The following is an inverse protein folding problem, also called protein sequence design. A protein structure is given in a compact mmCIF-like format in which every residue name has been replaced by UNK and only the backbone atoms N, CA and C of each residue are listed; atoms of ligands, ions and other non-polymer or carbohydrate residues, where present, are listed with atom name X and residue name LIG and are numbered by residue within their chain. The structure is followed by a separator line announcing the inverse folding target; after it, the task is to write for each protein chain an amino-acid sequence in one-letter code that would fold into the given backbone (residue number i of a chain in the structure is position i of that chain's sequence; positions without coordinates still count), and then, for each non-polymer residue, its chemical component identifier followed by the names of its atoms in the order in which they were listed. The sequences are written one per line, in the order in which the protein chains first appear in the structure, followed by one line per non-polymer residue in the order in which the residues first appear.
data_IF_407642514733
#
_entry.id   IF_407642514733
#
_cell.length_a   1.000
_cell.length_b   1.000
_cell.length_c   1.000
_cell.angle_alpha   90.00
_cell.angle_beta   90.00
_cell.angle_gamma   90.00
#
_symmetry.space_group_name_H-M   'P 1'
#
loop_
_entity.id
_entity.type
_entity.pdbx_description
1 polymer ?
#
# COMPACT_ATOMS: atom_id res chain seq x y z
N UNK A 1 7.40 -4.78 51.61
CA UNK A 1 8.96 -5.07 52.70
C UNK A 1 9.76 -6.14 52.40
N UNK A 2 10.95 -5.97 52.31
CA UNK A 2 11.92 -4.56 53.05
C UNK A 2 12.86 -5.29 53.04
N UNK A 3 14.57 -4.80 52.61
CA UNK A 3 15.62 -5.18 52.68
C UNK A 3 16.28 -5.58 51.93
N UNK A 4 17.21 -5.26 50.82
CA UNK A 4 18.78 -4.65 51.51
C UNK A 4 19.32 -5.22 52.61
N UNK A 5 20.34 -5.30 52.52
CA UNK A 5 21.63 -5.04 52.23
C UNK A 5 23.09 -5.21 52.69
N UNK A 6 24.24 -5.12 51.82
CA UNK A 6 24.57 -4.84 50.80
C UNK A 6 26.20 -5.42 50.62
N UNK A 7 26.95 -5.42 49.57
CA UNK A 7 28.04 -5.54 49.16
C UNK A 7 29.91 -5.72 50.12
N UNK A 8 30.20 -6.41 49.67
CA UNK A 8 31.84 -6.37 50.14
C UNK A 8 33.23 -6.02 49.24
N UNK A 9 33.41 -4.77 49.70
CA UNK A 9 34.85 -4.67 47.90
C UNK A 9 35.95 -4.61 49.45
N UNK A 10 37.25 -3.94 48.37
CA UNK A 10 38.53 -3.75 48.88
C UNK A 10 38.97 -2.69 47.67
N UNK A 11 39.02 -1.17 48.03
CA UNK A 11 39.97 -0.34 48.06
C UNK A 11 41.68 -0.84 47.55
N UNK A 12 42.13 0.11 46.75
CA UNK A 12 42.77 1.05 46.74
C UNK A 12 44.14 0.77 46.60
N UNK A 13 45.70 1.31 46.45
CA UNK A 13 45.49 2.89 45.49
C UNK A 13 47.32 1.97 44.33
N UNK A 14 47.31 3.54 43.48
CA UNK A 14 48.37 3.36 42.96
C UNK A 14 48.77 4.42 42.36
N UNK A 15 49.77 6.00 41.86
CA UNK A 15 50.21 7.14 41.72
C UNK A 15 51.16 6.95 40.56
N UNK A 16 50.70 7.54 39.92
CA UNK A 16 51.56 8.83 38.77
C UNK A 16 53.00 8.64 38.95
N UNK A 17 53.51 8.32 37.78
CA UNK A 17 54.07 9.28 37.15
C UNK A 17 54.18 8.86 35.41
N UNK A 18 54.58 9.62 34.14
CA UNK A 18 55.02 11.22 33.74
C UNK A 18 55.79 11.25 32.71
N UNK A 19 55.53 11.29 31.52
CA UNK A 19 56.45 11.32 30.45
C UNK A 19 55.36 12.58 29.06
N UNK A 20 56.54 12.93 28.61
CA UNK A 20 56.30 13.89 27.52
C UNK A 20 57.00 13.70 26.18
N UNK A 21 55.81 13.09 25.06
CA UNK A 21 56.31 12.89 24.09
C UNK A 21 55.70 13.58 22.32
N UNK A 22 55.85 14.40 21.95
CA UNK A 22 56.29 14.72 20.67
C UNK A 22 55.52 14.44 19.51
N UNK A 23 54.23 15.34 19.20
CA UNK A 23 54.41 15.57 17.78
C UNK A 23 54.53 14.76 16.66
N UNK A 24 53.73 14.32 16.27
CA UNK A 24 54.26 13.82 14.57
C UNK A 24 52.37 14.10 13.73
N UNK A 25 53.09 14.84 12.41
CA UNK A 25 51.76 15.81 11.84
C UNK A 25 51.13 15.02 10.62
N UNK A 26 49.91 14.72 10.63
CA UNK A 26 49.15 14.03 9.71
C UNK A 26 49.28 15.11 8.53
N UNK A 27 49.30 14.82 7.05
CA UNK A 27 49.24 15.54 5.93
C UNK A 27 48.13 16.06 5.76
N UNK A 28 48.14 17.31 5.08
CA UNK A 28 46.34 18.00 5.20
C UNK A 28 45.53 17.23 3.41
N UNK A 29 44.16 16.68 3.83
CA UNK A 29 43.72 16.54 2.66
C UNK A 29 42.95 17.67 1.47
N UNK A 30 43.18 18.01 0.38
CA UNK A 30 42.84 18.63 -0.37
C UNK A 30 40.95 18.98 -0.48
N UNK A 31 41.30 20.52 -0.47
CA UNK A 31 39.88 20.98 -0.13
C UNK A 31 39.07 20.78 -1.80
N UNK A 32 37.98 19.18 -1.50
CA UNK A 32 36.41 19.32 -1.96
C UNK A 32 35.54 20.19 -2.60
N UNK A 33 35.73 21.15 -2.64
CA UNK A 33 34.37 22.37 -3.19
C UNK A 33 33.25 21.28 -3.69
N UNK A 34 32.37 21.28 -2.66
CA UNK A 34 30.75 20.48 -2.37
C UNK A 34 30.52 20.85 -4.26
N UNK A 35 30.35 20.99 -5.21
CA UNK A 35 29.16 21.60 -6.52
C UNK A 35 27.74 21.63 -5.56
N UNK A 36 27.27 23.32 -5.39
CA UNK A 36 26.19 23.52 -4.41
C UNK A 36 24.95 22.39 -5.61
N UNK A 37 24.48 21.81 -4.87
CA UNK A 37 23.19 20.94 -5.62
C UNK A 37 21.86 21.77 -5.77
N UNK A 38 21.70 22.02 -6.92
CA UNK A 38 20.50 22.91 -7.23
C UNK A 38 19.26 22.36 -7.26
N UNK A 39 18.65 23.70 -6.03
CA UNK A 39 17.20 23.01 -5.62
C UNK A 39 16.37 23.02 -6.65
N UNK A 40 15.85 22.28 -7.44
CA UNK A 40 14.84 22.19 -8.30
C UNK A 40 13.95 23.00 -8.23
N UNK A 41 13.36 24.30 -8.41
CA UNK A 41 11.82 24.82 -7.94
C UNK A 41 10.72 24.22 -8.29
N UNK A 42 9.65 24.91 -7.54
CA UNK A 42 8.35 24.53 -7.33
C UNK A 42 7.80 23.81 -8.87
N UNK A 43 7.68 24.76 -9.63
CA UNK A 43 7.76 24.40 -11.11
C UNK A 43 8.05 22.84 -11.67
N UNK A 44 9.66 22.88 -11.78
CA UNK A 44 10.25 21.54 -11.95
C UNK A 44 9.58 20.59 -11.02
N UNK A 45 9.45 20.74 -9.60
CA UNK A 45 9.16 19.00 -9.16
C UNK A 45 7.20 18.83 -9.25
N UNK A 46 6.84 20.13 -9.76
CA UNK A 46 5.72 19.32 -10.53
C UNK A 46 5.57 18.90 -11.55
N UNK A 47 6.33 19.76 -12.38
CA UNK A 47 6.07 18.78 -13.46
C UNK A 47 6.85 17.28 -13.27
N UNK A 48 7.93 17.01 -12.68
CA UNK A 48 8.70 15.95 -12.53
C UNK A 48 7.29 14.95 -11.84
N UNK A 49 6.81 15.66 -11.04
CA UNK A 49 5.46 14.83 -10.58
C UNK A 49 4.38 14.05 -11.45
N UNK A 50 4.33 15.09 -12.41
CA UNK A 50 3.17 14.99 -13.75
C UNK A 50 3.71 13.93 -14.69
N UNK A 51 5.08 14.48 -15.34
CA UNK A 51 6.00 13.17 -16.07
C UNK A 51 5.54 11.57 -15.29
N UNK A 52 6.21 11.58 -14.26
CA UNK A 52 5.69 9.94 -13.49
C UNK A 52 3.95 9.62 -13.13
N UNK A 53 3.45 10.27 -13.78
CA UNK A 53 2.07 9.84 -13.86
C UNK A 53 1.49 9.40 -14.88
N UNK A 54 2.12 9.73 -15.93
CA UNK A 54 2.25 9.36 -17.24
C UNK A 54 2.86 8.22 -17.89
N UNK A 55 3.53 7.90 -17.63
CA UNK A 55 4.36 6.96 -18.15
C UNK A 55 4.17 5.14 -17.40
N UNK A 56 2.79 5.02 -17.32
CA UNK A 56 2.07 3.92 -16.49
C UNK A 56 1.16 3.15 -16.99
N UNK A 57 0.72 2.76 -18.36
CA UNK A 57 -0.48 2.31 -19.44
C UNK A 57 0.07 0.64 -19.39
N UNK A 58 0.99 0.16 -18.24
CA UNK A 58 1.78 -0.83 -18.01
C UNK A 58 0.36 -1.66 -17.27
N UNK A 59 -0.25 -3.28 -18.04
CA UNK A 59 -1.00 -4.07 -17.19
C UNK A 59 -0.33 -4.91 -15.88
N UNK A 60 -0.99 -4.54 -14.60
CA UNK A 60 -0.45 -5.02 -13.05
C UNK A 60 0.10 -4.26 -12.06
N UNK A 61 -0.11 -2.43 -12.84
CA UNK A 61 0.24 -1.44 -12.05
C UNK A 61 -0.70 -1.24 -11.36
N UNK A 62 -0.52 -1.08 -9.92
CA UNK A 62 -1.30 -0.40 -8.39
C UNK A 62 -1.74 0.84 -9.30
N UNK A 63 -3.46 1.41 -9.27
CA UNK A 63 -3.86 2.54 -9.19
C UNK A 63 -3.78 3.74 -8.16
N UNK A 64 -2.56 4.60 -8.49
CA UNK A 64 -2.89 6.10 -6.89
C UNK A 64 -4.40 6.08 -6.26
N UNK A 65 -4.44 6.36 -5.18
CA UNK A 65 -5.76 7.21 -4.93
C UNK A 65 -6.25 8.64 -5.18
N UNK A 66 -7.38 8.88 -5.58
CA UNK A 66 -7.95 10.01 -5.52
C UNK A 66 -8.54 10.71 -4.64
N UNK A 67 -8.37 11.76 -3.74
CA UNK A 67 -8.62 12.72 -2.50
C UNK A 67 -9.64 12.15 -2.33
N UNK A 68 -9.74 12.24 -0.82
CA UNK A 68 -10.74 11.59 -0.36
C UNK A 68 -11.91 11.25 -0.33
N UNK A 69 -12.90 12.29 -0.77
CA UNK A 69 -14.79 12.37 -1.12
C UNK A 69 -14.58 11.59 -2.20
N UNK A 70 -13.79 12.06 -3.43
CA UNK A 70 -13.94 11.30 -4.63
C UNK A 70 -13.71 9.66 -4.66
N UNK A 71 -12.32 9.53 -4.12
CA UNK A 71 -12.12 8.11 -3.30
C UNK A 71 -12.99 7.03 -2.69
N UNK A 72 -13.81 8.00 -1.64
CA UNK A 72 -14.67 7.68 -0.93
C UNK A 72 -16.14 6.89 -1.87
N UNK A 73 -16.68 7.77 -2.84
CA UNK A 73 -17.77 7.22 -3.10
C UNK A 73 -17.31 6.93 -4.69
N UNK A 74 -16.22 6.73 -5.24
CA UNK A 74 -16.19 5.51 -5.68
C UNK A 74 -15.88 4.54 -5.95
N UNK A 75 -15.26 3.94 -4.50
CA UNK A 75 -15.13 2.90 -3.94
C UNK A 75 -16.18 2.29 -3.89
N UNK A 76 -17.42 3.05 -3.05
CA UNK A 76 -18.71 2.69 -2.68
C UNK A 76 -19.70 2.46 -3.98
N UNK A 77 -19.18 2.91 -5.61
CA UNK A 77 -20.20 3.21 -6.74
C UNK A 77 -19.46 1.35 -6.96
N UNK A 78 -18.00 0.88 -6.88
CA UNK A 78 -17.32 -0.13 -7.47
C UNK A 78 -18.20 -1.05 -6.92
N UNK A 79 -18.00 -0.85 -4.87
CA UNK A 79 -18.81 -2.41 -4.36
C UNK A 79 -19.99 -2.52 -4.60
N UNK A 80 -21.25 -1.10 -4.66
CA UNK A 80 -22.56 -1.23 -5.31
C UNK A 80 -22.96 -2.33 -6.55
N UNK A 81 -21.84 -1.49 -7.60
CA UNK A 81 -22.08 -2.27 -8.93
C UNK A 81 -21.87 -3.70 -8.42
N UNK A 82 -21.00 -4.47 -7.21
CA UNK A 82 -21.16 -6.13 -7.59
C UNK A 82 -22.12 -6.52 -7.59
N UNK A 83 -23.71 -5.77 -7.09
CA UNK A 83 -24.93 -6.56 -6.57
C UNK A 83 -26.15 -5.23 -7.05
N UNK A 84 -25.43 -3.97 -7.66
CA UNK A 84 -26.21 -3.83 -8.26
C UNK A 84 -26.47 -2.87 -9.61
N UNK A 85 -27.21 -3.29 -10.51
CA UNK A 85 -26.93 -3.12 -11.92
C UNK A 85 -26.97 -1.31 -12.40
N UNK A 86 -27.27 -0.22 -11.30
CA UNK A 86 -27.51 1.07 -11.93
C UNK A 86 -26.31 1.62 -11.39
N UNK A 87 -25.58 1.07 -10.29
CA UNK A 87 -23.87 0.96 -9.63
C UNK A 87 -23.30 0.69 -11.09
N UNK A 88 -23.38 -0.49 -11.71
CA UNK A 88 -22.71 -1.10 -12.36
C UNK A 88 -22.72 0.14 -13.82
N UNK A 89 -24.37 0.63 -14.03
CA UNK A 89 -24.01 1.14 -15.02
C UNK A 89 -23.67 3.09 -15.05
N UNK A 90 -23.59 3.54 -13.23
CA UNK A 90 -23.11 4.76 -12.86
C UNK A 90 -21.30 4.64 -13.34
N UNK A 91 -20.82 3.03 -13.32
CA UNK A 91 -19.40 2.96 -13.55
C UNK A 91 -19.19 3.29 -14.83
N UNK A 92 -20.04 1.98 -15.53
CA UNK A 92 -19.30 2.16 -16.85
C UNK A 92 -19.38 3.65 -17.62
N UNK A 93 -20.82 4.14 -17.25
CA UNK A 93 -20.64 5.60 -18.43
C UNK A 93 -19.43 6.21 -17.39
N UNK A 94 -18.75 6.41 -16.08
CA UNK A 94 -17.94 6.71 -15.73
C UNK A 94 -16.65 6.45 -16.64
N UNK A 95 -16.41 5.21 -16.71
CA UNK A 95 -15.27 4.37 -16.91
C UNK A 95 -15.24 4.95 -19.23
N UNK A 96 -16.56 4.88 -20.09
CA UNK A 96 -16.56 5.19 -20.91
C UNK A 96 -16.44 6.93 -21.42
N UNK A 97 -16.56 7.52 -20.55
CA UNK A 97 -16.61 8.73 -20.10
C UNK A 97 -18.07 9.85 -20.57
N UNK A 98 -18.87 9.06 -20.71
CA UNK A 98 -20.50 9.73 -20.63
C UNK A 98 -20.46 10.20 -19.74
N UNK A 99 -20.12 9.63 -18.51
CA UNK A 99 -20.19 10.77 -17.09
C UNK A 99 -18.58 11.85 -16.76
N UNK A 100 -18.81 13.09 -16.38
CA UNK A 100 -17.52 13.52 -16.49
C UNK A 100 -17.17 13.50 -15.06
N UNK A 101 -15.68 12.83 -14.53
CA UNK A 101 -15.57 12.53 -13.54
C UNK A 101 -15.38 14.12 -12.75
N UNK A 102 -15.06 15.38 -13.09
CA UNK A 102 -14.94 16.32 -12.81
C UNK A 102 -16.40 16.79 -11.66
N UNK A 103 -17.77 16.21 -12.23
CA UNK A 103 -18.39 16.19 -11.22
C UNK A 103 -18.65 14.95 -9.69
N UNK A 104 -17.52 14.63 -9.95
CA UNK A 104 -17.02 13.51 -8.51
C UNK A 104 -15.74 14.39 -7.23
N UNK A 105 -15.63 15.63 -8.11
CA UNK A 105 -14.43 16.37 -7.51
C UNK A 105 -14.57 17.20 -6.87
N UNK A 106 -14.12 18.02 -6.01
CA UNK A 106 -14.20 19.13 -5.58
C UNK A 106 -13.51 20.49 -6.21
N UNK A 107 -13.72 21.65 -6.76
CA UNK A 107 -13.42 22.92 -7.41
C UNK A 107 -11.94 22.92 -7.62
N UNK A 108 -10.92 22.37 -6.57
CA UNK A 108 -9.50 22.03 -6.52
C UNK A 108 -8.58 21.12 -7.18
N UNK A 109 -9.82 19.88 -7.78
CA UNK A 109 -8.98 18.56 -7.91
C UNK A 109 -9.60 17.88 -8.99
N UNK A 110 -9.82 18.75 -10.36
CA UNK A 110 -9.98 18.53 -11.37
C UNK A 110 -8.42 17.71 -12.09
N UNK A 111 -7.17 18.30 -11.52
CA UNK A 111 -6.05 17.34 -12.02
C UNK A 111 -5.98 15.80 -11.53
N UNK A 112 -7.07 15.41 -10.88
CA UNK A 112 -7.51 13.75 -10.28
C UNK A 112 -8.37 13.29 -11.19
N UNK A 113 -9.03 13.98 -12.08
CA UNK A 113 -9.80 13.46 -13.31
C UNK A 113 -9.19 11.99 -14.12
N UNK A 114 -8.40 12.22 -14.51
CA UNK A 114 -7.97 10.72 -15.23
C UNK A 114 -7.39 9.42 -13.96
N UNK A 115 -7.19 9.92 -13.28
CA UNK A 115 -6.52 8.76 -11.96
C UNK A 115 -8.19 8.35 -11.79
N UNK A 116 -9.25 8.96 -11.54
CA UNK A 116 -10.77 8.61 -11.43
C UNK A 116 -11.00 8.00 -12.23
N UNK A 117 -11.16 8.17 -13.59
CA UNK A 117 -11.64 7.74 -15.04
C UNK A 117 -10.59 5.98 -15.01
N UNK A 118 -9.27 6.31 -14.56
CA UNK A 118 -8.56 5.19 -15.02
C UNK A 118 -8.64 3.88 -13.88
N UNK A 119 -9.37 4.28 -12.74
CA UNK A 119 -9.71 3.36 -11.92
C UNK A 119 -11.10 2.82 -12.11
N UNK A 120 -12.01 3.82 -12.56
CA UNK A 120 -13.46 3.40 -13.06
C UNK A 120 -13.07 2.13 -14.18
N UNK A 121 -12.66 2.89 -15.30
CA UNK A 121 -11.91 1.61 -16.32
C UNK A 121 -11.46 0.02 -15.68
N UNK A 122 -10.52 0.00 -14.65
CA UNK A 122 -10.35 -0.83 -14.41
C UNK A 122 -11.27 -1.54 -13.55
N UNK A 123 -12.11 -0.93 -12.72
CA UNK A 123 -12.74 -1.85 -12.00
C UNK A 123 -14.03 -2.47 -13.04
N UNK A 124 -14.71 -1.54 -14.09
CA UNK A 124 -15.82 -1.50 -14.88
C UNK A 124 -15.04 -2.75 -15.88
N UNK A 125 -13.97 -2.95 -15.93
CA UNK A 125 -13.08 -4.52 -16.99
C UNK A 125 -13.10 -5.35 -15.95
N UNK A 126 -13.01 -5.43 -14.61
CA UNK A 126 -12.67 -6.77 -13.77
C UNK A 126 -14.11 -7.15 -13.25
N UNK A 127 -15.28 -6.28 -13.59
CA UNK A 127 -16.71 -6.90 -12.99
C UNK A 127 -17.47 -7.21 -14.13
N UNK A 128 -17.25 -6.32 -15.36
CA UNK A 128 -18.51 -6.97 -16.38
C UNK A 128 -18.46 -7.92 -16.79
N UNK A 129 -17.27 -9.28 -16.57
CA UNK A 129 -17.65 -10.56 -17.32
C UNK A 129 -17.98 -11.50 -15.53
N UNK A 130 -18.43 -10.64 -14.81
CA UNK A 130 -19.11 -11.07 -13.65
C UNK A 130 -20.57 -10.85 -12.94
N UNK A 131 -21.00 -12.04 -13.01
CA UNK A 131 -22.48 -12.00 -12.50
C UNK A 131 -22.96 -11.32 -11.70
N UNK A 132 -24.05 -10.53 -11.02
CA UNK A 132 -24.60 -9.68 -9.57
C UNK A 132 -24.58 -10.95 -8.62
N UNK A 133 -23.79 -10.42 -7.45
CA UNK A 133 -24.02 -11.45 -6.16
C UNK A 133 -24.80 -10.73 -5.52
N UNK A 134 -25.57 -11.75 -4.48
CA UNK A 134 -26.40 -11.31 -3.64
C UNK A 134 -25.63 -10.26 -2.78
N UNK A 135 -26.36 -9.06 -2.04
CA UNK A 135 -25.58 -8.19 -1.41
C UNK A 135 -25.45 -8.96 0.29
N UNK A 136 -23.83 -8.67 0.20
CA UNK A 136 -23.43 -9.44 1.95
C UNK A 136 -23.50 -11.07 1.90
N UNK A 137 -23.40 -11.46 0.76
CA UNK A 137 -23.09 -13.21 0.31
C UNK A 137 -21.88 -14.05 1.28
N UNK A 138 -21.86 -15.13 0.54
CA UNK A 138 -20.75 -16.23 1.09
C UNK A 138 -19.46 -15.15 1.60
N UNK A 139 -18.65 -15.66 1.92
CA UNK A 139 -16.97 -15.50 2.55
C UNK A 139 -15.98 -15.68 0.64
N UNK A 140 -16.52 -16.65 0.56
CA UNK A 140 -15.59 -17.15 -0.89
C UNK A 140 -16.46 -16.49 -2.04
N UNK A 141 -17.74 -16.08 -1.92
CA UNK A 141 -18.35 -15.18 -3.52
C UNK A 141 -17.18 -13.70 -3.17
N UNK A 142 -17.04 -13.46 -1.72
CA UNK A 142 -16.57 -12.15 -1.55
C UNK A 142 -15.29 -11.79 -1.73
N UNK A 143 -14.37 -13.74 -1.27
CA UNK A 143 -12.68 -13.37 -1.79
C UNK A 143 -12.68 -13.62 -3.41
N UNK A 144 -14.07 -14.19 -4.17
CA UNK A 144 -13.45 -13.90 -5.68
C UNK A 144 -13.67 -12.55 -6.15
N UNK A 145 -14.61 -11.58 -5.49
CA UNK A 145 -14.58 -9.93 -5.79
C UNK A 145 -13.19 -9.28 -5.39
N UNK A 146 -12.89 -9.87 -4.12
CA UNK A 146 -11.60 -9.22 -3.56
C UNK A 146 -10.26 -9.49 -4.40
N UNK A 147 -10.27 -10.75 -5.39
CA UNK A 147 -9.79 -11.76 -5.92
C UNK A 147 -9.25 -10.47 -7.13
N UNK A 148 -10.78 -10.41 -8.07
CA UNK A 148 -11.31 -9.46 -9.04
C UNK A 148 -10.57 -8.21 -9.47
N UNK A 149 -10.78 -7.96 -7.70
CA UNK A 149 -10.14 -6.09 -7.74
C UNK A 149 -8.94 -6.26 -7.77
N UNK A 150 -8.32 -7.01 -6.81
CA UNK A 150 -6.91 -6.58 -6.43
C UNK A 150 -6.27 -6.89 -8.11
N UNK A 151 -6.92 -7.77 -8.64
CA UNK A 151 -5.61 -8.34 -9.52
C UNK A 151 -5.59 -6.86 -10.57
N UNK A 152 -6.95 -6.44 -10.60
CA UNK A 152 -7.49 -5.55 -11.40
C UNK A 152 -6.50 -3.76 -10.80
N UNK A 153 -5.44 -4.04 -9.70
CA UNK A 153 -4.88 -2.96 -8.95
C UNK A 153 -5.70 -1.96 -8.34
N UNK A 154 -6.80 -2.52 -7.43
CA UNK A 154 -8.03 -1.89 -7.03
C UNK A 154 -7.56 -2.10 -5.24
N UNK A 155 -6.72 -2.41 -4.93
CA UNK A 155 -5.78 -2.43 -3.74
C UNK A 155 -7.18 -1.51 -2.20
N UNK A 156 -7.38 -0.36 -3.10
CA UNK A 156 -7.91 0.29 -1.48
C UNK A 156 -9.80 -0.46 -1.68
N UNK A 157 -10.68 -0.59 -2.92
CA UNK A 157 -11.42 -0.83 -3.49
C UNK A 157 -11.51 -2.90 -2.51
N UNK A 158 -10.47 -3.49 -2.57
CA UNK A 158 -10.27 -4.35 -2.01
C UNK A 158 -10.03 -4.56 -0.67
N UNK A 159 -9.58 -3.98 -0.02
CA UNK A 159 -9.64 -2.87 1.67
C UNK A 159 -11.21 -2.91 2.61
N UNK A 160 -11.58 -2.12 1.44
CA UNK A 160 -12.98 -1.66 1.69
C UNK A 160 -13.88 -2.84 1.71
N UNK A 161 -13.97 -3.98 0.75
CA UNK A 161 -14.49 -4.72 0.40
C UNK A 161 -14.49 -6.07 1.85
N UNK A 162 -13.50 -5.81 2.19
CA UNK A 162 -13.22 -6.95 3.00
C UNK A 162 -12.76 -6.42 4.81
N UNK A 163 -13.11 -5.15 4.73
CA UNK A 163 -13.60 -4.39 6.13
C UNK A 163 -14.74 -5.19 6.48
N UNK A 164 -15.57 -5.20 5.81
CA UNK A 164 -17.10 -5.75 6.29
C UNK A 164 -16.78 -7.07 7.02
N UNK A 165 -16.21 -8.06 6.23
CA UNK A 165 -16.01 -9.02 6.56
C UNK A 165 -15.03 -9.61 8.01
N UNK A 166 -14.14 -8.70 8.10
CA UNK A 166 -13.08 -8.55 8.37
C UNK A 166 -13.65 -8.04 10.48
N UNK A 167 -14.29 -7.04 9.94
CA UNK A 167 -15.60 -6.59 11.32
C UNK A 167 -16.44 -7.91 12.08
N UNK A 168 -17.16 -8.41 11.82
CA UNK A 168 -17.76 -9.98 12.33
C UNK A 168 -16.42 -11.14 12.57
N UNK A 169 -15.78 -11.19 11.59
CA UNK A 169 -14.91 -12.26 11.74
C UNK A 169 -14.36 -12.55 13.55
N UNK A 170 -13.46 -13.86 13.28
CA UNK A 170 -13.00 -14.11 14.75
C UNK A 170 -11.88 -15.02 14.78
N UNK A 171 -10.61 -15.32 15.87
CA UNK A 171 -10.01 -16.24 15.04
C UNK A 171 -8.91 -15.69 14.15
N UNK A 172 -8.62 -17.12 13.81
CA UNK A 172 -7.60 -17.46 12.68
C UNK A 172 -8.66 -16.24 11.36
N UNK A 173 -10.05 -16.00 11.42
CA UNK A 173 -10.87 -15.76 10.08
C UNK A 173 -10.06 -14.39 10.23
N UNK A 174 -10.29 -13.64 11.42
CA UNK A 174 -9.94 -12.50 11.18
C UNK A 174 -8.77 -12.15 10.88
N UNK A 175 -7.79 -12.62 11.37
CA UNK A 175 -6.40 -12.73 10.99
C UNK A 175 -5.66 -13.23 9.80
N UNK A 176 -6.54 -13.94 9.06
CA UNK A 176 -6.51 -13.84 7.85
C UNK A 176 -7.30 -13.04 6.54
N UNK A 177 -8.38 -12.45 7.33
CA UNK A 177 -8.89 -11.33 6.80
C UNK A 177 -7.94 -10.14 6.80
N UNK A 178 -7.96 -9.80 8.04
CA UNK A 178 -6.68 -8.94 8.57
C UNK A 178 -5.49 -8.85 7.14
N UNK A 179 -4.82 -10.10 7.32
CA UNK A 179 -3.51 -10.23 6.16
C UNK A 179 -3.82 -9.74 5.13
N UNK A 180 -5.26 -10.74 4.66
CA UNK A 180 -5.23 -9.92 2.99
C UNK A 180 -5.81 -8.27 2.72
N UNK A 181 -6.03 -7.54 3.94
CA UNK A 181 -6.54 -6.46 4.05
C UNK A 181 -5.21 -5.31 3.76
N UNK A 182 -4.12 -6.02 4.63
CA UNK A 182 -3.46 -5.44 4.94
C UNK A 182 -1.90 -5.37 4.02
N UNK A 183 -2.18 -6.47 2.87
CA UNK A 183 -1.72 -6.97 1.87
C UNK A 183 -2.00 -5.96 0.35
N UNK A 184 -3.33 -5.96 0.99
CA UNK A 184 -4.02 -4.45 0.10
C UNK A 184 -3.45 -3.32 -0.40
N UNK A 185 -3.98 -3.04 1.11
CA UNK A 185 -3.28 -1.35 1.69
C UNK A 185 -2.24 -1.44 1.39
N UNK A 186 -1.26 -1.95 1.74
CA UNK A 186 0.16 -1.74 1.69
C UNK A 186 0.44 -1.68 0.20
N UNK A 187 0.26 -2.88 -1.03
CA UNK A 187 0.78 -2.23 -2.38
C UNK A 187 -0.37 -1.12 -2.90
N UNK A 188 -1.72 -0.69 -2.29
CA UNK A 188 -2.30 0.76 -2.39
C UNK A 188 -1.12 1.95 -2.07
N UNK A 189 -0.43 1.75 -0.89
CA UNK A 189 0.52 2.60 -0.24
C UNK A 189 2.05 2.69 -1.29
N UNK A 190 2.23 1.60 -1.89
CA UNK A 190 3.14 1.55 -3.00
C UNK A 190 2.77 2.46 -3.96
N UNK A 191 1.89 2.45 -4.49
CA UNK A 191 1.31 3.12 -5.93
C UNK A 191 1.03 4.69 -5.25
N UNK A 192 1.00 5.04 -3.98
CA UNK A 192 0.75 6.84 -3.49
C UNK A 192 2.30 6.75 -3.34
N UNK A 193 3.45 6.09 -3.34
CA UNK A 193 4.82 6.57 -3.30
C UNK A 193 4.76 6.36 -1.73
N UNK A 194 4.26 5.96 -0.85
CA UNK A 194 4.77 5.67 0.51
C UNK A 194 5.25 4.06 0.37
N UNK A 195 6.69 4.27 0.23
CA UNK A 195 7.75 3.16 0.22
C UNK A 195 7.81 2.44 1.38
N UNK A 196 7.68 3.29 2.53
CA UNK A 196 7.70 2.84 4.27
C UNK A 196 6.50 2.04 4.53
N UNK A 197 5.32 2.70 4.10
CA UNK A 197 4.04 2.19 4.92
C UNK A 197 4.24 0.85 4.38
N UNK A 198 4.20 0.50 3.10
CA UNK A 198 4.21 -0.33 1.90
C UNK A 198 4.74 -1.58 2.19
N UNK A 199 6.25 -1.28 2.94
CA UNK A 199 7.13 -2.67 3.67
C UNK A 199 6.52 -3.01 5.21
N UNK A 200 5.65 -1.68 6.06
CA UNK A 200 5.40 -2.39 7.03
C UNK A 200 4.02 -3.00 6.51
N UNK A 201 2.92 -2.65 6.19
CA UNK A 201 1.87 -3.76 5.71
C UNK A 201 1.94 -4.61 4.92
N UNK A 202 2.88 -4.96 3.92
CA UNK A 202 2.93 -6.01 3.50
C UNK A 202 3.61 -7.09 3.85
N UNK A 203 4.86 -6.87 5.29
CA UNK A 203 5.61 -7.25 5.45
C UNK A 203 4.32 -8.63 7.00
N UNK A 204 4.01 -7.19 7.95
CA UNK A 204 2.68 -7.77 8.80
C UNK A 204 1.99 -8.55 8.10
N UNK A 205 1.22 -8.11 6.64
CA UNK A 205 -0.12 -8.59 6.05
C UNK A 205 0.53 -10.31 5.78
N UNK A 206 1.72 -10.30 5.11
CA UNK A 206 2.12 -11.47 4.93
C UNK A 206 2.59 -12.24 6.15
N UNK A 207 2.76 -12.11 7.71
CA UNK A 207 3.52 -12.77 8.40
C UNK A 207 1.83 -13.09 8.96
N UNK A 208 0.65 -12.07 8.82
CA UNK A 208 -0.52 -12.96 9.39
C UNK A 208 -1.08 -14.17 8.00
N UNK A 209 -0.74 -14.49 7.30
CA UNK A 209 -1.11 -15.38 6.00
C UNK A 209 -0.46 -16.62 6.03
N UNK A 210 0.90 -16.44 6.40
CA UNK A 210 1.73 -17.70 7.22
C UNK A 210 0.82 -18.89 7.75
N UNK A 211 1.11 -19.85 6.80
CA UNK A 211 0.46 -21.18 7.16
C UNK A 211 -0.88 -21.18 7.22
N UNK A 212 -1.67 -20.20 6.85
CA UNK A 212 -3.29 -19.93 6.88
C UNK A 212 -3.80 -20.45 5.77
N UNK A 213 -5.21 -20.66 5.92
CA UNK A 213 -5.91 -20.96 5.01
C UNK A 213 -7.43 -20.07 5.47
N UNK A 214 -8.30 -19.47 4.46
CA UNK A 214 -10.09 -18.72 4.15
C UNK A 214 -10.63 -19.89 3.28
N UNK A 215 -11.83 -19.78 3.78
CA UNK A 215 -12.85 -20.35 2.83
C UNK A 215 -12.37 -21.43 1.71
N UNK A 216 -10.69 -22.63 2.58
CA UNK A 216 -10.91 -23.30 1.46
C UNK A 216 -9.15 -23.11 0.80
N UNK A 217 -9.16 -21.50 0.89
CA UNK A 217 -8.20 -21.23 0.16
C UNK A 217 -6.85 -20.83 0.80
N UNK A 218 -5.90 -21.81 0.32
CA UNK A 218 -4.18 -21.55 0.63
C UNK A 218 -3.21 -20.22 0.90
N UNK A 219 -2.93 -19.61 1.94
CA UNK A 219 -2.43 -18.19 1.56
C UNK A 219 -1.05 -18.01 1.68
N UNK A 220 -0.66 -19.20 2.30
CA UNK A 220 1.26 -19.66 2.08
C UNK A 220 1.75 -18.78 1.08
N UNK A 221 0.95 -19.31 -0.21
CA UNK A 221 1.62 -18.97 -1.36
C UNK A 221 1.82 -17.25 -2.27
N UNK A 222 0.72 -16.81 -1.75
CA UNK A 222 0.37 -15.44 -1.44
C UNK A 222 1.34 -14.61 -0.82
N UNK A 223 1.06 -14.61 0.64
CA UNK A 223 1.99 -14.27 1.45
C UNK A 223 3.41 -14.45 1.40
N UNK A 224 3.83 -15.01 0.88
CA UNK A 224 5.29 -15.32 -0.01
C UNK A 224 5.73 -14.32 -1.20
N UNK A 225 4.55 -14.37 -2.49
CA UNK A 225 5.25 -13.77 -3.67
C UNK A 225 4.74 -12.17 -3.07
N UNK A 226 4.13 -11.64 -2.08
CA UNK A 226 3.81 -10.82 -1.48
C UNK A 226 4.93 -9.62 -1.32
N UNK A 227 5.82 -11.01 -0.29
CA UNK A 227 7.12 -10.24 -0.09
C UNK A 227 8.07 -10.05 -1.22
N UNK A 228 8.08 -11.22 -2.58
CA UNK A 228 9.37 -11.31 -3.31
C UNK A 228 9.10 -10.11 -4.23
N UNK A 229 7.53 -9.81 -4.10
CA UNK A 229 7.40 -8.25 -4.68
C UNK A 229 7.59 -7.39 -4.40
N UNK A 230 7.63 -7.37 -2.95
CA UNK A 230 8.36 -5.65 -2.33
C UNK A 230 9.68 -6.25 -2.50
N UNK A 231 10.85 -7.12 -2.50
CA UNK A 231 11.95 -6.58 -2.24
C UNK A 231 12.59 -7.01 -4.05
N UNK A 232 11.72 -6.92 -4.69
CA UNK A 232 12.03 -6.40 -6.37
C UNK A 232 11.88 -4.98 -6.57
N UNK A 233 11.40 -4.22 -6.04
CA UNK A 233 11.25 -3.19 -5.86
C UNK A 233 10.53 -2.61 -6.35
N UNK A 234 10.57 -1.08 -7.03
CA UNK A 234 9.10 -0.65 -7.43
C UNK A 234 8.88 -0.65 -8.82
N UNK A 235 9.39 -1.71 -9.31
CA UNK A 235 8.87 -2.50 -10.68
C UNK A 235 7.87 -3.48 -11.09
N UNK A 236 8.27 -4.37 -9.74
CA UNK A 236 7.57 -5.31 -9.72
C UNK A 236 5.84 -5.62 -9.58
N UNK A 237 4.90 -6.25 -10.27
CA UNK A 237 3.65 -6.13 -10.04
C UNK A 237 3.18 -6.70 -8.51
N UNK A 238 1.96 -6.44 -8.05
CA UNK A 238 1.17 -7.21 -7.11
C UNK A 238 1.13 -8.89 -7.52
N UNK A 239 1.40 -9.53 -6.82
CA UNK A 239 1.08 -11.06 -6.95
C UNK A 239 -0.26 -11.45 -7.17
N UNK A 240 -1.33 -12.97 -7.89
CA UNK A 240 -2.03 -13.23 -8.30
C UNK A 240 -2.76 -13.39 -6.70
N UNK A 241 -4.04 -12.86 -6.32
CA UNK A 241 -4.73 -12.65 -5.20
C UNK A 241 -4.94 -14.36 -5.06
N UNK A 242 -5.52 -14.82 -3.63
CA UNK A 242 -5.70 -16.27 -3.50
C UNK A 242 -7.04 -16.73 -4.38
N UNK A 243 -7.01 -17.79 -4.99
CA UNK A 243 -8.10 -18.35 -5.64
C UNK A 243 -8.45 -20.04 -4.58
#
# INVERSE_FOLDING_TARGET
MGGDARLGGAVHDGVRHGGTARRQARPARPDRRQPRRATAGPRARRAARRARGAAGAGRGRVIPTAPLPARNRLAATILAALHDPSARAELAALASGALDPAAWLAAGDAGHAEGLRRRARAAHAALAPRPFGPRGGSLDETLDDAAALFDAGLGFETHELLEARWSGARGDERDALQGLIQVAVGFQHRANGNAAGARSLIAEGAARLRGRTLAGRALEAFARRALEALDAGGAASPPRFPR
#
